data_IF_519094719372
#
_entry.id   IF_519094719372
#
_cell.length_a   1.000
_cell.length_b   1.000
_cell.length_c   1.000
_cell.angle_alpha   90.00
_cell.angle_beta   90.00
_cell.angle_gamma   90.00
#
_symmetry.space_group_name_H-M   'P 1'
#
loop_
_entity.id
_entity.type
_entity.pdbx_description
1 polymer ?
#
# COMPACT_ATOMS: atom_id res chain seq x y z
N UNK A 1 -17.41 42.61 8.07
CA UNK A 1 -17.16 40.98 8.15
C UNK A 1 -16.25 40.66 8.37
N UNK A 2 -15.23 40.24 9.31
CA UNK A 2 -13.48 40.04 9.65
C UNK A 2 -12.93 38.99 8.81
N UNK A 3 -12.88 39.65 7.87
CA UNK A 3 -11.61 38.75 6.65
C UNK A 3 -10.57 37.41 7.64
N UNK A 4 -11.28 36.30 7.89
CA UNK A 4 -10.07 35.54 8.98
C UNK A 4 -9.06 34.83 8.21
N UNK A 5 -8.32 35.91 8.15
CA UNK A 5 -6.63 35.33 7.71
C UNK A 5 -6.27 34.20 7.55
N UNK A 6 -6.03 33.85 6.43
CA UNK A 6 -6.16 31.86 6.30
C UNK A 6 -4.55 31.64 7.37
N UNK A 7 -4.91 30.90 8.76
CA UNK A 7 -3.87 30.52 9.03
C UNK A 7 -2.92 30.39 8.57
N UNK A 8 -0.87 30.80 8.79
CA UNK A 8 0.11 30.15 8.24
C UNK A 8 0.13 28.63 7.57
N UNK A 9 -0.55 28.08 8.88
CA UNK A 9 -0.18 26.23 8.56
C UNK A 9 -1.41 25.89 7.19
N UNK A 10 -2.49 26.48 7.20
CA UNK A 10 -3.13 26.47 6.01
C UNK A 10 -2.65 26.89 4.89
N UNK A 11 -1.88 27.59 5.04
CA UNK A 11 -1.55 28.55 3.92
C UNK A 11 -0.03 27.16 3.36
N UNK A 12 0.55 27.12 4.23
CA UNK A 12 2.04 26.07 4.67
C UNK A 12 1.47 24.39 3.62
N UNK A 13 0.20 24.15 4.74
CA UNK A 13 -0.16 22.73 3.85
C UNK A 13 -0.95 22.63 2.32
N UNK A 14 -1.50 24.05 1.94
CA UNK A 14 -1.95 23.90 0.51
C UNK A 14 -0.92 24.37 -0.31
N UNK A 15 0.31 24.99 0.19
CA UNK A 15 1.59 24.58 -0.37
C UNK A 15 1.94 23.41 -0.89
N UNK A 16 2.29 22.46 0.29
CA UNK A 16 2.77 21.00 0.15
C UNK A 16 2.01 20.38 -0.85
N UNK A 17 0.87 20.21 -0.65
CA UNK A 17 -0.28 19.90 -1.50
C UNK A 17 -0.48 19.94 -3.29
N UNK A 18 0.31 21.20 -3.08
CA UNK A 18 0.37 21.56 -4.75
C UNK A 18 1.45 21.13 -5.23
N UNK A 19 2.35 20.70 -4.30
CA UNK A 19 3.83 20.34 -4.90
C UNK A 19 3.50 18.88 -4.92
N UNK A 20 2.14 17.93 -4.69
CA UNK A 20 2.15 16.60 -4.46
C UNK A 20 2.52 15.66 -3.52
N UNK A 21 2.55 16.62 -1.52
CA UNK A 21 3.01 16.18 -0.86
C UNK A 21 1.65 15.66 -0.08
N UNK A 22 1.59 14.57 0.49
CA UNK A 22 0.32 13.92 1.22
C UNK A 22 0.89 13.92 2.72
N UNK A 23 0.10 14.09 3.66
CA UNK A 23 -0.08 14.31 5.30
C UNK A 23 -0.10 13.00 5.44
N UNK A 24 0.73 12.18 6.51
CA UNK A 24 0.82 10.84 6.80
C UNK A 24 0.43 10.84 8.45
N UNK A 25 -0.34 10.39 9.32
CA UNK A 25 -0.14 10.31 10.82
C UNK A 25 0.20 8.95 11.41
N UNK A 26 1.41 8.65 12.00
CA UNK A 26 2.03 7.76 12.71
C UNK A 26 2.48 7.75 13.85
N UNK A 27 2.23 6.50 14.01
CA UNK A 27 2.51 6.45 15.77
C UNK A 27 3.57 5.35 15.84
N UNK A 28 4.80 6.03 16.43
CA UNK A 28 6.11 5.11 16.65
C UNK A 28 6.48 5.30 18.19
N UNK A 29 7.32 4.42 18.20
CA UNK A 29 8.51 4.95 19.75
C UNK A 29 8.89 5.98 19.40
N UNK A 30 9.46 6.79 20.80
CA UNK A 30 10.20 7.77 20.93
C UNK A 30 11.56 7.80 19.99
N UNK A 31 12.05 6.62 20.41
CA UNK A 31 13.16 6.37 19.82
C UNK A 31 13.50 6.67 18.12
N UNK A 32 12.34 6.07 17.22
CA UNK A 32 12.13 6.01 16.39
C UNK A 32 11.34 7.21 15.39
N UNK A 33 11.37 8.32 16.50
CA UNK A 33 10.71 8.96 15.66
C UNK A 33 11.55 10.27 14.97
N UNK A 34 12.94 10.27 15.27
CA UNK A 34 14.02 10.67 13.96
C UNK A 34 13.98 9.71 13.16
N UNK A 35 13.87 8.43 13.13
CA UNK A 35 14.32 7.83 12.21
C UNK A 35 13.26 8.07 10.72
N UNK A 36 12.02 8.27 11.09
CA UNK A 36 10.49 8.54 10.22
C UNK A 36 10.93 9.98 9.76
N UNK A 37 11.36 10.56 10.72
CA UNK A 37 11.76 12.38 10.28
C UNK A 37 12.66 12.26 8.90
N UNK A 38 13.87 10.86 9.15
CA UNK A 38 14.47 11.13 8.36
C UNK A 38 14.18 10.43 6.62
N UNK A 39 13.16 9.23 6.86
CA UNK A 39 12.83 8.65 5.52
C UNK A 39 12.24 9.65 5.52
N UNK A 40 11.26 10.25 5.45
CA UNK A 40 10.18 10.98 5.34
C UNK A 40 11.28 12.47 4.57
N UNK A 41 11.77 12.47 4.92
CA UNK A 41 12.76 13.66 4.18
C UNK A 41 13.71 13.24 3.02
N UNK A 42 14.13 11.69 2.78
CA UNK A 42 14.64 11.02 1.76
C UNK A 42 13.62 10.98 0.75
N UNK A 43 12.06 10.58 0.98
CA UNK A 43 11.57 10.42 0.15
C UNK A 43 10.96 11.67 -0.41
N UNK A 44 11.14 12.68 0.29
CA UNK A 44 10.94 14.12 -0.46
C UNK A 44 11.96 14.76 -0.93
N UNK A 45 13.33 14.35 -0.88
CA UNK A 45 14.48 14.68 -1.97
C UNK A 45 14.51 13.89 -3.32
N UNK A 46 14.10 14.18 -4.39
CA UNK A 46 14.60 14.06 -5.51
C UNK A 46 15.45 13.34 -6.15
N UNK A 47 16.83 13.34 -5.48
CA UNK A 47 18.31 12.62 -5.77
C UNK A 47 17.87 11.56 -4.76
N UNK A 48 17.47 11.15 -3.76
CA UNK A 48 17.27 10.15 -3.26
C UNK A 48 16.03 9.60 -3.02
N UNK A 49 14.81 9.88 -3.67
CA UNK A 49 13.41 9.64 -3.41
C UNK A 49 13.50 8.15 -4.35
N UNK A 50 14.20 7.74 -5.17
CA UNK A 50 13.98 6.90 -6.18
C UNK A 50 14.93 5.97 -5.46
N UNK A 51 16.25 5.63 -4.90
CA UNK A 51 16.36 4.81 -3.67
C UNK A 51 16.12 4.18 -2.60
N UNK A 52 15.44 5.68 -2.01
CA UNK A 52 14.50 4.75 -0.84
C UNK A 52 13.36 4.55 -0.81
N UNK A 53 12.72 5.18 -2.55
CA UNK A 53 11.89 3.62 -2.73
C UNK A 53 11.83 2.40 -2.45
N UNK A 54 13.06 2.60 -3.15
CA UNK A 54 13.65 0.99 -3.96
C UNK A 54 13.72 -0.34 -2.64
N UNK A 55 14.38 0.33 -1.76
CA UNK A 55 14.96 -0.13 -0.34
C UNK A 55 13.65 -0.07 0.58
N UNK A 56 12.64 0.72 0.55
CA UNK A 56 11.73 0.75 1.74
C UNK A 56 10.51 -0.87 0.85
N UNK A 57 10.25 -0.84 -0.43
CA UNK A 57 9.37 -1.95 -1.07
C UNK A 57 9.89 -3.08 -1.16
N UNK A 58 11.28 -3.02 -1.03
CA UNK A 58 12.16 -4.10 -0.41
C UNK A 58 11.75 -5.22 0.62
N UNK A 59 11.81 -4.00 1.85
CA UNK A 59 11.72 -4.57 2.66
C UNK A 59 10.64 -4.53 3.90
N UNK A 60 9.47 -3.73 3.57
CA UNK A 60 8.08 -3.36 3.92
C UNK A 60 6.89 -3.41 2.93
N UNK A 61 7.03 -4.07 1.29
CA UNK A 61 5.81 -4.22 0.50
C UNK A 61 5.31 -5.12 1.18
N UNK A 62 3.94 -5.09 1.60
CA UNK A 62 3.22 -6.18 2.00
C UNK A 62 3.41 -6.68 0.70
N UNK A 63 3.09 -8.43 0.93
CA UNK A 63 3.21 -9.13 -0.88
C UNK A 63 2.15 -8.65 -1.44
N UNK A 64 1.90 -8.70 -2.56
CA UNK A 64 0.76 -8.27 -3.66
C UNK A 64 0.24 -9.26 -3.10
N UNK A 65 -1.26 -8.20 -2.90
CA UNK A 65 -2.94 -9.74 -2.21
C UNK A 65 -3.01 -10.35 -3.79
N UNK A 66 -2.50 -11.44 -3.75
CA UNK A 66 -2.66 -12.38 -5.03
C UNK A 66 -4.68 -12.90 -4.76
N UNK A 67 -4.93 -12.66 -5.95
CA UNK A 67 -6.06 -12.74 -6.14
C UNK A 67 -6.02 -14.68 -5.96
N UNK A 68 -7.22 -15.23 -5.75
CA UNK A 68 -7.62 -16.43 -5.46
C UNK A 68 -7.33 -16.93 -7.00
N UNK A 69 -7.53 -16.24 -8.09
CA UNK A 69 -7.61 -16.86 -9.41
C UNK A 69 -6.51 -16.73 -9.91
N UNK A 70 -5.59 -15.92 -9.15
CA UNK A 70 -3.83 -16.23 -9.44
C UNK A 70 -3.03 -16.90 -9.02
N UNK A 71 -3.51 -17.47 -7.26
CA UNK A 71 -3.14 -18.53 -6.64
C UNK A 71 -3.09 -19.96 -7.54
N UNK A 72 -4.38 -19.98 -8.16
CA UNK A 72 -4.80 -21.38 -8.84
C UNK A 72 -4.31 -21.28 -10.04
N UNK A 73 -4.09 -20.52 -10.91
CA UNK A 73 -3.04 -20.83 -12.07
C UNK A 73 -1.53 -20.77 -11.90
N UNK A 74 -1.47 -20.56 -10.48
CA UNK A 74 -0.04 -20.62 -10.15
C UNK A 74 0.68 -22.02 -9.29
N UNK A 75 -1.02 -22.71 -9.26
CA UNK A 75 -1.01 -23.72 -8.93
C UNK A 75 -0.13 -25.27 -9.47
N UNK A 76 0.89 -26.10 -9.06
CA UNK A 76 1.16 -27.27 -10.08
C UNK A 76 0.28 -28.06 -9.62
N UNK A 77 -0.42 -27.76 -11.31
CA UNK A 77 -1.63 -28.56 -11.52
C UNK A 77 -1.37 -30.16 -12.23
N UNK A 78 0.10 -29.94 -12.25
CA UNK A 78 0.58 -31.60 -12.96
C UNK A 78 -0.04 -32.66 -11.49
N UNK A 79 -0.81 -34.08 -11.92
CA UNK A 79 -1.15 -35.05 -11.86
C UNK A 79 -2.32 -34.73 -11.18
N UNK A 80 -3.41 -33.50 -11.29
CA UNK A 80 -4.65 -33.21 -10.95
C UNK A 80 -5.59 -33.09 -12.36
N UNK A 81 -6.27 -34.28 -12.23
CA UNK A 81 -7.56 -34.58 -13.08
C UNK A 81 -9.10 -33.28 -12.60
N UNK A 82 -8.81 -32.46 -13.90
CA UNK A 82 -9.90 -31.56 -14.05
C UNK A 82 -11.21 -31.93 -14.83
N UNK A 83 -11.32 -32.59 -15.49
CA UNK A 83 -12.49 -33.43 -16.75
C UNK A 83 -13.23 -33.71 -15.84
N UNK A 84 -13.61 -33.82 -14.53
CA UNK A 84 -14.31 -34.81 -14.37
C UNK A 84 -15.92 -34.57 -14.32
N UNK A 85 -16.45 -35.96 -14.76
CA UNK A 85 -17.81 -35.62 -15.36
C UNK A 85 -18.63 -35.38 -14.99
N UNK A 86 -20.16 -34.44 -15.36
CA UNK A 86 -20.78 -33.42 -14.85
C UNK A 86 -21.84 -35.12 -13.96
N UNK A 87 -21.76 -35.07 -12.86
CA UNK A 87 -22.50 -35.89 -11.96
C UNK A 87 -23.87 -35.58 -11.66
N UNK A 88 -24.99 -35.69 -11.96
CA UNK A 88 -26.31 -35.34 -12.36
C UNK A 88 -26.79 -35.47 -10.32
N UNK A 89 -26.11 -35.35 -9.82
CA UNK A 89 -26.39 -35.44 -8.13
C UNK A 89 -27.09 -36.72 -7.81
N UNK A 90 -27.28 -37.33 -6.57
CA UNK A 90 -28.25 -38.87 -6.01
C UNK A 90 -29.89 -37.78 -5.90
N UNK A 91 -30.85 -38.68 -6.31
CA UNK A 91 -32.00 -38.21 -5.46
C UNK A 91 -31.56 -38.20 -4.01
N UNK A 92 -32.56 -37.04 -3.70
CA UNK A 92 -33.00 -36.66 -2.61
C UNK A 92 -33.98 -36.68 -2.29
N UNK A 93 -34.16 -36.89 -1.05
CA UNK A 93 -36.31 -37.25 -1.04
C UNK A 93 -36.23 -36.36 0.10
N UNK A 94 -36.72 -35.29 0.19
CA UNK A 94 -36.35 -33.96 1.18
C UNK A 94 -37.96 -34.24 1.70
#
# INVERSE_FOLDING_TARGET
MANKAKSPLRNHRARMERRGFVRVEVNVRKEDASLVRRVASALSDPSRQAEARKILRQRFAEPPKVSLKTLLASAPLDGIDLDRSREFGREVDL
#
